data_IF_315843290166
#
_entry.id   IF_315843290166
#
_cell.length_a   1.000
_cell.length_b   1.000
_cell.length_c   1.000
_cell.angle_alpha   90.00
_cell.angle_beta   90.00
_cell.angle_gamma   90.00
#
_symmetry.space_group_name_H-M   'P 1'
#
loop_
_entity.id
_entity.type
_entity.pdbx_description
1 polymer ?
#
# COMPACT_ATOMS: atom_id res chain seq x y z
N UNK A 1 -41.72 -44.30 56.32
CA UNK A 1 -40.54 -43.37 56.56
C UNK A 1 -39.75 -42.90 54.84
N UNK A 2 -40.43 -41.56 55.06
CA UNK A 2 -39.93 -41.42 53.56
C UNK A 2 -38.54 -40.68 54.02
N UNK A 3 -37.47 -41.19 53.02
CA UNK A 3 -36.08 -40.56 53.02
C UNK A 3 -35.87 -39.29 52.09
N UNK A 4 -35.72 -37.63 52.40
CA UNK A 4 -35.57 -36.84 51.44
C UNK A 4 -34.14 -37.02 51.43
N UNK A 5 -33.97 -36.92 50.39
CA UNK A 5 -32.54 -36.33 49.32
C UNK A 5 -32.47 -35.41 49.22
N UNK A 6 -31.53 -34.54 49.91
CA UNK A 6 -31.54 -32.95 49.24
C UNK A 6 -30.32 -33.06 47.82
N UNK A 7 -31.35 -32.36 46.69
CA UNK A 7 -30.39 -32.24 45.74
C UNK A 7 -29.48 -31.21 45.74
N UNK A 8 -28.12 -31.79 45.85
CA UNK A 8 -27.20 -31.14 45.63
C UNK A 8 -26.79 -30.29 43.87
N UNK A 9 -26.97 -28.82 43.86
CA UNK A 9 -26.62 -28.31 43.35
C UNK A 9 -25.55 -27.52 43.22
N UNK A 10 -24.49 -28.32 42.37
CA UNK A 10 -23.40 -27.83 42.20
C UNK A 10 -23.60 -27.19 40.50
N UNK A 11 -23.12 -25.72 41.40
CA UNK A 11 -23.18 -24.61 39.86
C UNK A 11 -21.56 -24.31 39.47
N UNK A 12 -20.83 -25.39 38.74
CA UNK A 12 -19.62 -24.99 37.71
C UNK A 12 -19.84 -23.76 37.01
N UNK A 13 -19.54 -22.51 38.10
CA UNK A 13 -19.64 -21.44 36.72
C UNK A 13 -17.76 -20.89 36.92
N UNK A 14 -17.39 -21.21 35.92
CA UNK A 14 -16.18 -21.29 35.29
C UNK A 14 -15.83 -22.02 33.65
N UNK A 15 -15.34 -21.21 33.11
CA UNK A 15 -13.90 -19.91 33.23
C UNK A 15 -14.80 -19.04 32.02
N UNK A 16 -15.10 -17.34 32.59
CA UNK A 16 -15.01 -16.39 31.14
C UNK A 16 -13.32 -16.38 30.84
N UNK A 17 -13.18 -17.15 30.00
CA UNK A 17 -11.47 -16.84 29.29
C UNK A 17 -12.00 -15.52 28.39
N UNK A 18 -10.81 -14.87 28.92
CA UNK A 18 -10.64 -13.61 28.29
C UNK A 18 -10.34 -13.83 26.43
N UNK A 19 -11.62 -13.99 25.86
CA UNK A 19 -11.54 -13.35 24.56
C UNK A 19 -11.11 -11.98 24.30
N UNK A 20 -9.90 -11.51 24.60
CA UNK A 20 -9.78 -9.99 24.13
C UNK A 20 -10.16 -10.04 22.73
N UNK A 21 -10.87 -8.99 22.69
CA UNK A 21 -11.58 -8.02 21.18
C UNK A 21 -10.11 -8.25 20.58
N UNK A 22 -9.92 -8.78 18.88
CA UNK A 22 -8.76 -8.81 18.29
C UNK A 22 -8.38 -7.42 17.81
N UNK A 23 -9.34 -6.18 18.14
CA UNK A 23 -8.81 -4.90 18.21
C UNK A 23 -8.01 -4.51 18.84
N UNK A 24 -8.01 -5.17 20.58
CA UNK A 24 -7.25 -4.78 21.73
C UNK A 24 -5.79 -6.30 21.37
N UNK A 25 -5.48 -6.59 20.76
CA UNK A 25 -4.38 -7.15 20.16
C UNK A 25 -4.02 -6.40 19.38
N UNK A 26 -4.62 -6.09 17.91
CA UNK A 26 -4.06 -5.22 16.90
C UNK A 26 -3.70 -3.84 17.47
N UNK A 27 -4.37 -3.03 18.68
CA UNK A 27 -3.20 -1.67 19.47
C UNK A 27 -2.11 -2.15 19.64
N UNK A 28 -2.25 -3.29 20.27
CA UNK A 28 -0.87 -3.73 20.79
C UNK A 28 0.91 -3.21 19.22
N UNK A 29 0.20 -3.52 18.37
CA UNK A 29 1.04 -4.45 16.97
C UNK A 29 1.49 -2.91 16.66
N UNK A 30 3.03 -2.28 16.95
CA UNK A 30 3.19 -0.90 16.18
C UNK A 30 4.12 -1.15 14.84
N UNK A 31 4.62 -2.11 14.22
CA UNK A 31 5.65 -2.32 13.32
C UNK A 31 5.36 -3.54 12.94
N UNK A 32 5.93 -4.20 11.81
CA UNK A 32 6.29 -5.37 10.63
C UNK A 32 6.94 -6.32 11.76
N UNK A 33 7.71 -6.13 12.67
CA UNK A 33 8.09 -7.24 13.40
C UNK A 33 7.59 -7.94 14.71
N UNK A 34 6.16 -7.17 15.06
CA UNK A 34 5.73 -7.31 15.88
C UNK A 34 4.57 -7.72 14.88
N UNK A 35 3.68 -7.14 13.81
CA UNK A 35 3.01 -8.13 13.15
C UNK A 35 3.30 -9.30 12.60
N UNK A 36 4.23 -9.51 12.32
CA UNK A 36 4.96 -11.15 12.13
C UNK A 36 5.19 -12.02 12.98
N UNK A 37 5.83 -11.25 14.30
CA UNK A 37 5.59 -12.59 15.57
C UNK A 37 4.09 -13.01 15.67
N UNK A 38 3.01 -11.35 15.45
CA UNK A 38 2.01 -11.96 16.13
C UNK A 38 1.30 -13.06 14.99
N UNK A 39 1.35 -12.92 13.99
CA UNK A 39 1.00 -13.90 12.84
C UNK A 39 1.37 -15.55 12.99
N UNK A 40 2.70 -15.23 13.07
CA UNK A 40 3.38 -16.81 13.37
C UNK A 40 2.97 -17.22 14.88
N UNK A 41 2.72 -16.63 16.23
CA UNK A 41 2.66 -16.90 17.00
C UNK A 41 1.46 -17.41 17.74
N UNK A 42 0.08 -16.43 17.17
CA UNK A 42 -1.36 -16.74 16.86
C UNK A 42 -1.97 -17.38 15.89
N UNK A 43 -1.96 -19.07 16.40
CA UNK A 43 -2.71 -19.73 15.07
C UNK A 43 -4.34 -19.35 15.01
N UNK A 44 -4.90 -19.26 15.65
CA UNK A 44 -6.21 -18.74 15.96
C UNK A 44 -6.40 -17.18 15.13
N UNK A 45 -5.92 -16.53 14.61
CA UNK A 45 -5.75 -15.42 13.60
C UNK A 45 -5.41 -15.85 12.31
N UNK A 46 -6.35 -15.66 11.25
CA UNK A 46 -5.68 -15.18 9.68
C UNK A 46 -5.42 -14.40 9.67
N UNK A 47 -4.17 -13.95 9.41
CA UNK A 47 -4.14 -12.55 8.57
C UNK A 47 -2.90 -12.89 8.04
N UNK A 48 -2.53 -11.58 7.17
CA UNK A 48 -1.37 -11.75 6.35
C UNK A 48 -0.92 -10.27 6.38
N UNK A 49 0.18 -9.57 6.76
CA UNK A 49 0.65 -8.31 5.93
C UNK A 49 0.98 -8.08 4.41
N UNK A 50 0.08 -6.87 3.99
CA UNK A 50 0.16 -6.19 2.56
C UNK A 50 0.56 -5.02 2.47
N UNK A 51 1.25 -4.92 1.31
CA UNK A 51 1.72 -3.57 1.00
C UNK A 51 0.58 -2.93 -0.57
N UNK A 52 0.07 -1.53 0.18
CA UNK A 52 -0.55 -1.12 -0.68
C UNK A 52 0.23 -0.06 -1.60
N UNK A 53 0.09 0.11 -2.56
CA UNK A 53 0.96 1.12 -3.63
C UNK A 53 -0.13 1.70 -4.36
N UNK A 54 0.64 3.09 -4.04
CA UNK A 54 -1.30 4.31 -4.74
C UNK A 54 -1.08 3.83 -6.51
N UNK A 55 -0.02 3.44 -6.95
CA UNK A 55 -0.03 3.25 -8.46
C UNK A 55 -0.62 2.24 -9.06
N UNK A 56 -0.63 1.28 -8.03
CA UNK A 56 -1.19 0.07 -8.64
C UNK A 56 -2.12 -0.79 -7.70
N UNK A 57 -2.58 -0.34 -6.64
CA UNK A 57 -3.93 -0.73 -6.22
C UNK A 57 -5.05 0.49 -6.24
N UNK A 58 -5.82 0.98 -7.21
CA UNK A 58 -7.09 1.87 -6.65
C UNK A 58 -8.82 1.11 -6.74
N UNK A 59 -8.50 0.34 -5.66
CA UNK A 59 -9.56 -0.31 -4.77
C UNK A 59 -10.34 1.03 -3.91
N UNK A 60 -11.82 1.24 -3.43
CA UNK A 60 -11.74 1.94 -2.35
C UNK A 60 -11.13 1.46 -0.90
N UNK A 61 -11.06 0.28 -0.50
CA UNK A 61 -10.19 -0.11 0.31
C UNK A 61 -8.75 0.17 0.23
N UNK A 62 -8.25 0.03 -0.54
CA UNK A 62 -6.73 0.73 -1.09
C UNK A 62 -6.71 2.34 -0.90
N UNK A 63 -7.69 3.17 -1.37
CA UNK A 63 -7.51 4.53 -0.83
C UNK A 63 -7.86 5.00 -0.15
N UNK A 64 -9.32 4.04 1.07
CA UNK A 64 -8.61 4.99 2.60
C UNK A 64 -8.02 4.14 3.24
N UNK A 65 -6.93 3.32 3.08
CA UNK A 65 -6.07 2.45 3.70
C UNK A 65 -4.70 3.54 3.64
N UNK A 66 -4.30 4.52 1.86
CA UNK A 66 -3.56 5.22 1.82
C UNK A 66 -3.95 6.44 2.43
N UNK A 67 -4.73 7.21 2.82
CA UNK A 67 -5.50 7.89 3.77
C UNK A 67 -5.37 7.97 4.63
N UNK A 68 -4.74 6.73 5.18
CA UNK A 68 -4.81 6.60 6.80
C UNK A 68 -3.83 6.85 6.86
N UNK A 69 -3.04 8.04 8.47
CA UNK A 69 -1.73 7.56 8.94
C UNK A 69 -1.38 6.36 9.52
N UNK A 70 -0.05 6.29 9.87
CA UNK A 70 0.52 5.08 10.77
C UNK A 70 -0.98 4.85 12.03
N UNK A 71 -1.03 3.80 12.28
CA UNK A 71 -1.97 3.26 13.32
C UNK A 71 -3.09 3.57 13.08
N UNK A 72 -3.72 3.77 11.84
CA UNK A 72 -5.34 3.69 11.10
C UNK A 72 -5.40 2.46 10.97
N UNK A 73 -7.12 2.49 11.41
CA UNK A 73 -7.91 1.10 11.35
C UNK A 73 -9.14 1.12 10.57
N UNK A 74 -9.46 0.10 9.81
CA UNK A 74 -10.57 -0.08 8.72
C UNK A 74 -11.16 -1.28 9.27
N UNK A 75 -12.07 -1.35 9.87
CA UNK A 75 -12.91 -2.47 9.84
C UNK A 75 -14.28 -2.67 8.45
N UNK A 76 -13.96 -3.80 8.11
CA UNK A 76 -14.98 -4.19 6.54
C UNK A 76 -15.76 -5.97 7.54
N UNK A 77 -17.15 -5.43 7.70
CA UNK A 77 -18.09 -6.21 7.38
C UNK A 77 -18.71 -7.11 5.59
N UNK A 78 -17.99 -8.65 5.50
CA UNK A 78 -18.77 -9.01 4.35
C UNK A 78 -19.42 -9.74 4.32
N UNK A 79 -20.24 -9.86 5.85
CA UNK A 79 -21.61 -10.75 6.04
C UNK A 79 -20.89 -12.10 6.62
N UNK A 80 -20.49 -12.80 6.29
CA UNK A 80 -19.77 -14.05 6.74
C UNK A 80 -18.79 -13.67 7.40
N UNK A 81 -17.93 -12.92 7.33
CA UNK A 81 -16.47 -12.58 7.65
C UNK A 81 -16.32 -10.82 8.20
N UNK A 82 -15.79 -10.68 9.47
CA UNK A 82 -15.14 -9.15 9.71
C UNK A 82 -13.26 -9.16 9.24
N UNK A 83 -13.56 -8.65 8.12
CA UNK A 83 -11.50 -7.94 7.97
C UNK A 83 -11.34 -6.83 8.96
N UNK A 84 -10.19 -6.87 9.50
CA UNK A 84 -9.65 -5.57 10.28
C UNK A 84 -8.36 -5.91 9.38
N UNK A 85 -8.25 -4.53 9.49
CA UNK A 85 -6.81 -3.57 8.67
C UNK A 85 -6.30 -3.01 9.49
N UNK A 86 -5.18 -2.82 10.04
CA UNK A 86 -4.21 -1.97 11.08
C UNK A 86 -3.11 -1.43 9.60
N UNK A 87 -3.03 0.06 9.61
CA UNK A 87 -1.96 0.62 8.83
C UNK A 87 -0.50 0.64 10.20
N UNK A 88 0.50 -0.14 9.22
CA UNK A 88 1.96 -0.74 10.36
C UNK A 88 2.68 0.32 10.09
N UNK A 89 2.88 1.33 8.73
CA UNK A 89 3.84 1.83 8.40
C UNK A 89 3.16 2.64 7.08
N UNK A 90 3.75 3.81 6.78
CA UNK A 90 3.21 4.95 5.62
C UNK A 90 4.83 5.77 4.87
N UNK A 91 4.58 5.64 4.01
CA UNK A 91 5.75 5.67 2.90
C UNK A 91 5.42 6.77 1.84
N UNK A 92 6.22 7.75 1.79
CA UNK A 92 6.45 8.69 0.67
C UNK A 92 7.49 8.82 -0.42
N UNK A 93 7.15 8.51 -1.59
CA UNK A 93 8.27 8.06 -2.33
C UNK A 93 7.99 9.37 -3.69
N UNK A 94 8.84 10.61 -3.78
CA UNK A 94 8.40 11.27 -5.18
C UNK A 94 9.29 10.52 -6.26
N UNK A 95 7.68 10.27 -6.88
CA UNK A 95 8.51 9.89 -8.56
C UNK A 95 8.49 11.38 -9.46
N UNK A 96 9.98 11.28 -10.26
CA UNK A 96 10.04 12.09 -11.26
C UNK A 96 9.78 11.68 -12.49
N UNK A 97 8.51 12.07 -12.97
CA UNK A 97 8.16 12.18 -14.37
C UNK A 97 8.94 13.06 -15.34
N UNK A 98 9.82 13.04 -16.31
CA UNK A 98 10.68 13.35 -17.02
C UNK A 98 10.45 12.80 -18.59
N UNK A 99 10.42 13.96 -19.36
CA UNK A 99 10.55 13.81 -20.82
C UNK A 99 11.79 14.08 -21.53
N UNK A 100 12.50 13.37 -21.82
CA UNK A 100 13.49 13.31 -22.67
C UNK A 100 13.88 13.23 -24.30
N UNK A 101 14.64 14.19 -25.00
CA UNK A 101 14.99 13.95 -26.03
C UNK A 101 16.35 13.53 -26.35
N UNK A 102 16.87 12.73 -26.87
CA UNK A 102 18.29 11.89 -26.32
C UNK A 102 18.88 12.02 -27.99
N UNK A 103 20.11 12.09 -27.81
CA UNK A 103 21.07 12.55 -29.25
C UNK A 103 22.06 11.33 -28.68
N UNK A 104 22.47 10.49 -30.15
CA UNK A 104 23.58 10.24 -29.79
C UNK A 104 24.66 10.45 -30.73
N UNK A 105 25.94 10.93 -30.29
CA UNK A 105 27.06 11.43 -30.44
C UNK A 105 28.19 10.53 -31.24
N UNK A 106 27.60 9.02 -30.92
CA UNK A 106 27.85 8.14 -32.47
C UNK A 106 27.74 8.05 -34.00
N UNK A 107 26.21 8.61 -33.58
CA UNK A 107 25.10 8.81 -34.76
C UNK A 107 25.14 10.28 -35.60
N UNK A 108 25.83 11.31 -34.93
CA UNK A 108 25.29 12.68 -35.04
C UNK A 108 27.10 13.51 -34.75
N UNK A 109 27.92 14.45 -35.34
CA UNK A 109 28.46 15.32 -35.01
C UNK A 109 27.49 16.29 -33.77
N UNK A 110 28.71 16.74 -33.43
CA UNK A 110 28.59 17.93 -31.89
C UNK A 110 27.22 19.25 -32.80
N UNK A 111 28.12 19.59 -33.56
CA UNK A 111 27.50 20.68 -34.21
C UNK A 111 26.38 20.52 -34.73
N UNK A 112 25.88 19.12 -35.58
CA UNK A 112 24.65 18.74 -35.89
C UNK A 112 23.84 18.86 -34.51
N UNK A 113 24.16 18.12 -33.51
CA UNK A 113 23.76 17.98 -32.39
C UNK A 113 23.13 19.69 -31.50
N UNK A 114 24.07 20.30 -31.31
CA UNK A 114 23.61 21.44 -30.64
C UNK A 114 23.10 22.07 -31.48
N UNK A 115 23.00 22.27 -33.04
CA UNK A 115 22.19 23.39 -33.94
C UNK A 115 20.94 22.61 -33.64
N UNK A 116 20.71 21.38 -33.48
CA UNK A 116 19.18 20.38 -33.36
C UNK A 116 18.57 21.05 -32.23
N UNK A 117 19.22 21.10 -31.15
CA UNK A 117 18.86 21.57 -29.68
C UNK A 117 17.94 22.90 -29.63
N UNK A 118 19.16 23.62 -30.58
CA UNK A 118 18.69 25.14 -30.27
C UNK A 118 17.62 25.45 -31.12
N UNK A 119 17.26 24.46 -32.40
CA UNK A 119 15.78 24.50 -33.21
C UNK A 119 14.89 24.44 -32.22
N UNK A 120 14.96 23.01 -31.75
CA UNK A 120 14.03 22.44 -30.58
C UNK A 120 13.51 23.41 -29.46
N UNK A 121 14.75 23.92 -28.79
CA UNK A 121 14.21 24.92 -28.05
C UNK A 121 13.55 26.26 -28.19
N UNK A 122 13.85 26.40 -29.28
CA UNK A 122 13.12 27.60 -30.28
C UNK A 122 11.39 27.23 -30.53
N UNK A 123 11.38 25.99 -30.99
CA UNK A 123 10.04 25.91 -31.40
C UNK A 123 9.51 25.45 -30.51
N UNK A 124 9.92 24.71 -28.76
CA UNK A 124 9.14 25.13 -27.82
C UNK A 124 8.90 26.34 -27.16
N UNK A 125 9.82 27.62 -27.29
CA UNK A 125 9.32 28.40 -26.92
C UNK A 125 8.56 28.96 -27.98
N UNK A 126 8.33 28.58 -29.00
CA UNK A 126 7.25 29.28 -29.94
C UNK A 126 5.81 28.77 -29.62
N UNK A 127 5.53 27.58 -28.79
CA UNK A 127 4.38 26.81 -28.57
C UNK A 127 4.66 25.28 -29.16
N UNK A 128 5.30 25.28 -29.93
CA UNK A 128 5.29 23.33 -30.59
C UNK A 128 4.88 22.29 -29.08
N UNK A 129 4.02 21.77 -29.44
CA UNK A 129 4.32 20.40 -28.16
C UNK A 129 5.25 19.81 -28.06
N UNK A 130 6.05 19.74 -27.11
CA UNK A 130 6.99 18.86 -26.58
C UNK A 130 7.10 17.12 -27.11
N UNK A 131 6.08 16.46 -26.86
CA UNK A 131 6.11 15.16 -27.57
C UNK A 131 6.30 15.04 -29.05
N UNK A 132 5.93 15.56 -29.92
CA UNK A 132 5.65 15.80 -31.35
C UNK A 132 7.30 16.27 -31.41
N UNK A 133 8.02 17.43 -30.71
CA UNK A 133 9.43 17.41 -31.14
C UNK A 133 9.87 16.27 -30.68
N UNK A 134 9.78 15.40 -29.28
CA UNK A 134 10.88 14.76 -29.24
C UNK A 134 10.71 13.28 -29.95
N UNK A 135 9.15 13.12 -30.68
CA UNK A 135 9.08 11.89 -31.80
C UNK A 135 9.73 12.25 -32.87
N UNK A 136 9.69 13.76 -32.93
CA UNK A 136 10.42 14.32 -34.44
C UNK A 136 11.98 13.74 -34.31
N UNK A 137 12.36 14.17 -32.97
CA UNK A 137 13.96 14.40 -33.22
C UNK A 137 14.71 13.49 -31.83
N UNK A 138 14.12 12.28 -31.40
CA UNK A 138 14.98 12.14 -30.17
C UNK A 138 15.21 10.68 -30.78
N UNK A 139 16.86 11.04 -31.00
CA UNK A 139 17.61 9.32 -31.41
C UNK A 139 17.61 7.76 -30.59
N UNK A 140 16.33 8.13 -29.82
CA UNK A 140 16.08 6.90 -28.70
C UNK A 140 15.02 6.31 -29.71
N UNK A 141 15.00 4.80 -30.11
CA UNK A 141 13.92 4.02 -30.34
C UNK A 141 13.02 3.78 -29.86
N UNK A 142 13.46 3.69 -28.19
CA UNK A 142 12.46 3.04 -27.26
C UNK A 142 11.09 3.75 -26.43
N UNK A 143 11.25 5.13 -27.02
CA UNK A 143 10.35 6.41 -26.77
C UNK A 143 8.93 6.26 -27.56
#
# INVERSE_FOLDING_TARGET
MRLRMPILFFFFFGILSAQESVEKQLEVITNEEEATSYLENDKTVKGEIQVFNEMKHKTPLAEDLLKKGKGGTKTIDRGFETVRYKVLDVYFETHYRAAIIMFDSSQSSLDKINSTRAFILKKFKEGYPYDLLAKQYSMDTST
#
